data_IF_076524952452
#
_entry.id   IF_076524952452
#
_cell.length_a   1.000
_cell.length_b   1.000
_cell.length_c   1.000
_cell.angle_alpha   90.00
_cell.angle_beta   90.00
_cell.angle_gamma   90.00
#
_symmetry.space_group_name_H-M   'P 1'
#
loop_
_entity.id
_entity.type
_entity.pdbx_description
1 polymer ?
#
# COMPACT_ATOMS: atom_id res chain seq x y z
N UNK A 1 7.29 5.88 42.74
CA UNK A 1 7.47 5.28 41.65
C UNK A 1 7.61 3.69 41.68
N UNK A 2 6.86 3.11 42.20
CA UNK A 2 6.22 1.58 42.29
C UNK A 2 5.26 0.89 41.63
N UNK A 3 4.06 1.84 41.16
CA UNK A 3 2.96 1.31 40.18
C UNK A 3 2.74 1.22 39.15
N UNK A 4 4.21 2.01 38.46
CA UNK A 4 4.12 1.53 36.68
C UNK A 4 4.68 0.31 36.28
N UNK A 5 5.79 -0.52 37.23
CA UNK A 5 5.99 -1.62 37.05
C UNK A 5 5.26 -2.70 37.00
N UNK A 6 4.05 -2.59 38.05
CA UNK A 6 3.42 -3.79 38.00
C UNK A 6 2.29 -3.66 36.72
N UNK A 7 1.86 -3.16 36.45
CA UNK A 7 1.07 -2.98 35.20
C UNK A 7 1.77 -3.50 34.23
N UNK A 8 2.77 -3.24 33.81
CA UNK A 8 3.97 -3.85 32.75
C UNK A 8 4.29 -5.31 32.56
N UNK A 9 4.24 -5.86 33.90
CA UNK A 9 4.53 -7.70 33.69
C UNK A 9 2.98 -8.56 33.82
N UNK A 10 1.65 -7.51 33.86
CA UNK A 10 0.51 -8.44 33.69
C UNK A 10 0.03 -8.26 32.47
N UNK A 11 0.36 -7.07 31.17
CA UNK A 11 0.10 -7.20 30.04
C UNK A 11 0.84 -8.30 29.16
N UNK A 12 2.46 -8.65 29.88
CA UNK A 12 3.23 -9.55 29.10
C UNK A 12 3.05 -11.22 29.84
N UNK A 13 2.03 -11.14 30.76
CA UNK A 13 1.53 -12.67 30.93
C UNK A 13 0.25 -12.94 30.04
N UNK A 14 -0.35 -12.52 30.02
CA UNK A 14 -1.64 -12.40 28.74
C UNK A 14 -1.12 -12.95 28.26
N UNK A 15 0.23 -12.67 27.22
CA UNK A 15 0.35 -13.07 25.90
C UNK A 15 1.23 -14.72 25.22
N UNK A 16 1.01 -14.86 26.75
CA UNK A 16 1.82 -16.02 27.41
C UNK A 16 1.13 -17.44 28.04
N UNK A 17 0.04 -17.82 27.66
CA UNK A 17 -0.67 -18.98 28.40
C UNK A 17 -1.86 -19.71 28.41
N UNK A 18 -2.34 -20.45 27.39
CA UNK A 18 -3.32 -21.45 27.46
C UNK A 18 -2.75 -22.20 26.53
N UNK A 19 -1.66 -23.27 27.02
CA UNK A 19 -1.93 -24.77 26.47
C UNK A 19 -2.61 -25.88 26.83
N UNK A 20 -3.68 -25.68 26.00
CA UNK A 20 -4.57 -26.81 26.11
C UNK A 20 -4.41 -27.63 25.10
N UNK A 21 -3.87 -28.84 25.73
CA UNK A 21 -4.21 -30.03 24.99
C UNK A 21 -5.43 -30.44 24.40
N UNK A 22 -5.27 -30.71 23.00
CA UNK A 22 -6.22 -31.41 21.87
C UNK A 22 -5.74 -32.70 21.35
N UNK A 23 -5.88 -33.76 21.77
CA UNK A 23 -5.55 -35.51 21.20
C UNK A 23 -5.66 -35.72 19.75
N UNK A 24 -4.74 -36.17 19.59
CA UNK A 24 -4.33 -36.62 17.74
C UNK A 24 -5.61 -37.93 17.30
N UNK A 25 -6.05 -37.37 16.13
CA UNK A 25 -6.46 -38.23 15.03
C UNK A 25 -5.51 -37.80 13.51
N UNK A 26 -5.44 -39.04 13.06
CA UNK A 26 -4.37 -39.95 12.29
C UNK A 26 -4.64 -38.91 10.49
N UNK A 27 -3.20 -38.25 10.49
CA UNK A 27 -2.40 -38.36 9.32
C UNK A 27 -3.83 -39.02 8.09
N UNK A 28 -4.13 -38.14 7.00
CA UNK A 28 -4.35 -37.77 5.59
C UNK A 28 -2.89 -37.73 5.41
N UNK A 29 -2.41 -38.54 4.29
CA UNK A 29 -1.21 -38.44 3.59
C UNK A 29 -0.63 -37.39 3.09
N UNK A 30 -0.06 -36.40 3.28
CA UNK A 30 0.75 -35.71 2.68
C UNK A 30 1.46 -36.59 1.47
N UNK A 31 1.26 -36.27 0.18
CA UNK A 31 2.66 -36.14 -0.65
C UNK A 31 4.14 -35.40 -0.48
N UNK A 32 4.93 -36.75 -0.55
CA UNK A 32 5.91 -36.43 0.00
C UNK A 32 7.02 -35.60 -1.13
N UNK A 33 6.76 -34.23 -1.36
CA UNK A 33 7.16 -33.50 -2.08
C UNK A 33 7.29 -32.06 -2.13
N UNK A 34 7.18 -31.21 -1.14
CA UNK A 34 7.45 -29.69 -1.06
C UNK A 34 8.02 -29.36 0.52
N UNK A 35 8.81 -30.05 1.54
CA UNK A 35 9.29 -29.77 2.88
C UNK A 35 10.52 -29.31 2.39
N UNK A 36 10.84 -27.78 2.06
CA UNK A 36 12.37 -27.41 1.76
C UNK A 36 12.46 -26.34 1.51
N UNK A 37 11.61 -25.51 1.21
CA UNK A 37 11.66 -24.37 0.85
C UNK A 37 10.70 -23.02 1.59
N UNK A 38 10.97 -22.68 2.64
CA UNK A 38 10.21 -21.60 3.24
C UNK A 38 10.27 -20.56 1.95
N UNK A 39 9.74 -19.87 1.41
CA UNK A 39 9.54 -18.97 0.28
C UNK A 39 9.69 -17.57 1.16
N UNK A 40 11.19 -17.09 0.45
CA UNK A 40 11.62 -15.79 1.20
C UNK A 40 10.38 -14.67 0.17
N UNK A 41 9.41 -14.34 1.45
CA UNK A 41 8.99 -12.71 1.56
C UNK A 41 7.43 -13.30 1.32
N UNK A 42 6.99 -11.98 0.81
CA UNK A 42 5.21 -11.69 1.59
C UNK A 42 5.08 -12.31 0.06
N UNK A 43 4.00 -13.36 -0.13
CA UNK A 43 3.00 -13.93 -1.19
C UNK A 43 1.41 -12.77 -1.58
N UNK A 44 1.86 -12.02 -2.65
CA UNK A 44 0.45 -11.60 -2.55
C UNK A 44 -1.16 -12.40 -2.52
N UNK A 45 -0.59 -13.88 -3.16
CA UNK A 45 -2.14 -14.69 -3.04
C UNK A 45 -2.76 -14.68 -1.40
N UNK A 46 -1.98 -14.44 -0.38
CA UNK A 46 -2.23 -14.00 1.21
C UNK A 46 -3.75 -12.92 1.14
N UNK A 47 -3.32 -12.27 0.03
CA UNK A 47 -4.58 -11.06 -0.17
C UNK A 47 -5.68 -11.29 -0.45
N UNK A 48 -5.92 -12.86 -0.75
CA UNK A 48 -7.61 -13.72 -1.40
C UNK A 48 -8.49 -13.58 0.12
N UNK A 49 -7.44 -13.56 1.42
CA UNK A 49 -8.49 -13.46 2.35
C UNK A 49 -9.16 -12.17 2.94
N UNK A 50 -8.90 -11.12 2.03
CA UNK A 50 -9.90 -9.81 2.53
C UNK A 50 -10.95 -10.09 0.98
N UNK A 51 -10.91 -11.12 0.55
CA UNK A 51 -11.99 -11.06 -0.67
C UNK A 51 -12.88 -12.61 -0.80
N UNK A 52 -12.39 -13.17 0.35
CA UNK A 52 -13.49 -14.28 0.47
C UNK A 52 -14.70 -14.19 0.87
N UNK A 53 -15.53 -14.68 -0.29
CA UNK A 53 -17.07 -14.16 0.35
C UNK A 53 -18.27 -15.44 1.19
N UNK A 54 -17.32 -16.18 1.69
CA UNK A 54 -17.60 -17.17 2.39
C UNK A 54 -17.37 -17.01 3.90
N UNK A 55 -16.11 -16.28 4.04
CA UNK A 55 -15.46 -15.47 5.29
C UNK A 55 -15.02 -14.18 5.35
N UNK A 56 -15.74 -13.07 4.97
CA UNK A 56 -15.89 -11.56 4.82
C UNK A 56 -15.19 -11.13 6.35
N UNK A 57 -14.12 -10.42 6.09
CA UNK A 57 -13.78 -10.09 7.37
C UNK A 57 -14.18 -8.88 8.09
N UNK A 58 -14.47 -9.02 9.18
CA UNK A 58 -14.75 -7.86 10.21
C UNK A 58 -13.67 -7.05 10.26
N UNK A 59 -14.30 -5.15 9.91
CA UNK A 59 -13.85 -4.34 9.77
C UNK A 59 -12.00 -4.50 11.07
N UNK A 60 -12.76 -5.00 12.44
CA UNK A 60 -11.16 -5.05 13.36
C UNK A 60 -10.62 -6.13 12.77
N UNK A 61 -10.92 -7.12 12.61
CA UNK A 61 -9.95 -8.19 11.91
C UNK A 61 -9.42 -8.09 10.76
N UNK A 62 -10.13 -7.76 9.81
CA UNK A 62 -9.32 -6.53 8.18
C UNK A 62 -8.26 -5.82 8.94
N UNK A 63 -8.24 -4.33 10.21
CA UNK A 63 -7.28 -3.59 10.71
C UNK A 63 -5.59 -4.61 10.76
N UNK A 64 -6.45 -5.75 12.25
CA UNK A 64 -5.53 -6.52 12.24
C UNK A 64 -4.71 -7.39 11.21
N UNK A 65 -5.06 -7.92 10.39
CA UNK A 65 -4.65 -8.84 9.31
C UNK A 65 -3.35 -7.62 8.51
N UNK A 66 -4.09 -6.98 7.89
CA UNK A 66 -3.50 -5.47 7.53
C UNK A 66 -2.37 -5.22 8.08
N UNK A 67 -2.30 -5.20 9.31
CA UNK A 67 -0.91 -4.61 10.18
C UNK A 67 0.08 -5.57 10.41
N UNK A 68 -0.60 -6.81 10.56
CA UNK A 68 0.37 -8.10 10.57
C UNK A 68 1.23 -7.79 9.63
N UNK A 69 1.01 -8.38 8.01
CA UNK A 69 0.99 -8.19 6.60
C UNK A 69 2.26 -6.80 6.46
N UNK A 70 1.62 -5.79 6.85
CA UNK A 70 2.37 -4.58 6.58
C UNK A 70 3.57 -4.66 7.21
N UNK A 71 3.45 -5.57 8.89
CA UNK A 71 4.60 -5.35 10.15
C UNK A 71 5.68 -6.73 8.78
N UNK A 72 4.99 -7.50 8.59
CA UNK A 72 6.51 -8.91 7.90
C UNK A 72 6.70 -8.31 6.85
N UNK A 73 5.89 -7.61 5.94
CA UNK A 73 6.65 -7.05 4.74
C UNK A 73 7.76 -6.16 4.75
N UNK A 74 7.86 -5.22 5.93
CA UNK A 74 8.06 -3.81 6.05
C UNK A 74 9.45 -4.78 7.18
N UNK A 75 9.34 -5.69 7.52
CA UNK A 75 10.37 -6.45 8.62
C UNK A 75 11.01 -7.27 8.21
N UNK A 76 10.63 -7.85 7.03
CA UNK A 76 11.74 -8.82 5.93
C UNK A 76 11.01 -8.21 4.15
N UNK A 77 11.29 -7.59 3.80
CA UNK A 77 11.25 -7.06 2.52
C UNK A 77 11.54 -8.08 1.61
N UNK A 78 10.15 -8.34 0.86
CA UNK A 78 10.59 -9.41 -0.63
C UNK A 78 11.22 -8.96 -1.62
N UNK A 79 12.20 -10.41 -2.32
CA UNK A 79 12.65 -9.83 -3.32
C UNK A 79 11.87 -9.78 -4.68
N UNK A 80 12.44 -8.98 -5.17
CA UNK A 80 11.67 -8.33 -6.38
C UNK A 80 11.88 -9.32 -7.35
N UNK A 81 10.85 -9.92 -7.97
CA UNK A 81 9.90 -10.87 -8.34
C UNK A 81 9.28 -10.30 -9.74
N UNK A 82 9.31 -11.41 -11.00
CA UNK A 82 8.48 -10.63 -12.20
C UNK A 82 7.36 -11.45 -11.75
N UNK A 83 6.19 -10.46 -12.01
CA UNK A 83 4.77 -10.90 -11.67
C UNK A 83 3.83 -11.50 -13.00
N UNK A 84 2.91 -12.63 -13.11
CA UNK A 84 2.48 -13.08 -14.35
C UNK A 84 2.55 -11.74 -15.53
N UNK A 85 1.99 -10.28 -15.23
CA UNK A 85 1.49 -9.96 -16.31
C UNK A 85 3.39 -9.01 -16.58
N UNK A 86 4.77 -9.64 -16.55
CA UNK A 86 5.49 -9.13 -16.75
C UNK A 86 6.03 -8.08 -16.00
N UNK A 87 5.52 -7.16 -14.89
CA UNK A 87 5.27 -6.11 -14.52
C UNK A 87 7.16 -6.67 -13.41
N UNK A 88 7.68 -6.04 -12.79
CA UNK A 88 8.07 -6.27 -11.09
C UNK A 88 7.17 -6.13 -9.96
N UNK A 89 7.07 -7.38 -9.28
CA UNK A 89 6.80 -6.66 -8.04
C UNK A 89 7.58 -6.78 -7.07
N UNK A 90 7.76 -5.60 -6.53
CA UNK A 90 8.67 -4.75 -5.56
C UNK A 90 7.84 -5.49 -4.01
N UNK A 91 8.83 -4.91 -2.99
CA UNK A 91 8.54 -4.51 -1.82
C UNK A 91 7.44 -3.32 -1.73
N UNK A 92 7.50 -1.72 -1.74
CA UNK A 92 6.60 -1.16 -1.99
C UNK A 92 5.00 -1.48 -3.23
N UNK A 93 5.56 -2.64 -3.74
CA UNK A 93 4.29 -2.77 -4.54
C UNK A 93 3.33 -3.59 -3.75
N UNK A 94 3.76 -5.02 -2.78
CA UNK A 94 3.33 -5.52 -2.10
C UNK A 94 2.69 -5.12 -0.77
N UNK A 95 3.51 -3.76 -0.35
CA UNK A 95 2.73 -2.48 0.54
C UNK A 95 1.72 -2.25 0.15
N UNK A 96 1.64 -1.32 -1.75
CA UNK A 96 0.86 -1.11 -1.65
C UNK A 96 -0.50 -1.82 -1.99
N UNK A 97 -0.40 -2.98 -1.89
CA UNK A 97 -1.25 -3.75 -2.38
C UNK A 97 -2.24 -4.00 -1.20
N UNK A 98 -1.48 -4.78 0.17
CA UNK A 98 -2.03 -4.43 1.39
C UNK A 98 -2.74 -3.54 2.15
N UNK A 99 -2.19 -2.07 1.34
CA UNK A 99 -2.70 -0.92 2.09
C UNK A 99 -4.37 -1.21 1.68
N UNK A 100 -4.28 -1.31 0.34
CA UNK A 100 -5.51 -1.13 -0.23
C UNK A 100 -6.67 -2.63 -0.33
N UNK A 101 -6.21 -3.49 0.29
CA UNK A 101 -6.72 -4.50 0.31
C UNK A 101 -7.47 -4.08 2.03
N UNK A 102 -6.72 -3.74 2.48
CA UNK A 102 -7.00 -3.13 4.06
C UNK A 102 -7.86 -2.11 4.04
N UNK A 103 -7.96 -1.33 3.23
CA UNK A 103 -8.80 0.19 3.10
C UNK A 103 -10.29 -0.22 2.34
N UNK A 104 -10.19 -1.18 1.31
CA UNK A 104 -11.13 -1.79 0.27
C UNK A 104 -12.08 -2.86 1.53
N UNK A 105 -11.89 -3.44 2.64
CA UNK A 105 -12.22 -4.43 3.35
C UNK A 105 -12.73 -3.55 4.55
N UNK A 106 -12.58 -2.05 4.74
CA UNK A 106 -13.15 -1.18 5.80
C UNK A 106 -12.11 -1.29 7.01
N UNK A 107 -11.36 -1.86 7.04
CA UNK A 107 -10.41 -1.74 8.20
C UNK A 107 -10.15 -0.59 8.94
N UNK A 108 -10.75 -1.15 10.53
CA UNK A 108 -10.91 -0.08 11.38
C UNK A 108 -9.69 0.94 11.98
N UNK A 109 -10.75 1.96 11.73
CA UNK A 109 -9.97 3.05 11.84
C UNK A 109 -9.30 3.23 13.46
N UNK A 110 -10.16 2.70 14.18
CA UNK A 110 -9.47 3.37 15.31
C UNK A 110 -8.33 2.32 15.94
N UNK A 111 -8.13 1.01 15.55
CA UNK A 111 -7.00 0.18 15.41
C UNK A 111 -6.25 0.57 14.68
N UNK A 112 -6.00 1.33 13.59
CA UNK A 112 -5.25 1.92 12.70
C UNK A 112 -4.42 2.76 12.95
N UNK A 113 -5.51 4.10 13.77
CA UNK A 113 -5.18 5.45 14.40
C UNK A 113 -3.76 4.43 15.97
N UNK A 114 -4.59 3.67 16.61
CA UNK A 114 -3.94 3.04 18.01
C UNK A 114 -2.45 2.47 17.18
N UNK A 115 -1.92 1.69 16.02
CA UNK A 115 -1.16 1.22 15.36
C UNK A 115 -0.52 2.36 15.28
N UNK A 116 -0.64 3.56 14.53
CA UNK A 116 0.47 4.55 13.97
C UNK A 116 0.64 5.13 15.20
N UNK A 117 0.49 5.23 16.15
CA UNK A 117 0.74 6.11 17.67
C UNK A 117 1.70 5.40 18.63
N UNK A 118 1.24 3.87 17.93
CA UNK A 118 2.65 2.87 18.46
C UNK A 118 3.76 2.39 17.99
N UNK A 119 3.40 2.63 16.54
CA UNK A 119 5.01 2.54 15.34
C UNK A 119 6.08 3.50 15.43
N UNK A 120 7.22 3.23 15.36
CA UNK A 120 8.22 3.54 15.45
C UNK A 120 7.91 4.75 14.10
N UNK A 121 8.75 5.69 13.98
CA UNK A 121 8.85 6.74 12.14
C UNK A 121 9.71 5.56 11.64
N UNK A 122 8.68 5.44 10.02
CA UNK A 122 9.56 4.63 9.01
C UNK A 122 8.33 4.38 8.03
N UNK A 123 8.53 3.43 7.37
CA UNK A 123 7.84 2.93 6.47
C UNK A 123 6.44 2.42 6.53
N UNK A 124 6.62 1.29 7.43
CA UNK A 124 5.46 0.77 8.62
C UNK A 124 4.83 1.68 8.93
N UNK A 125 4.58 2.86 9.83
CA UNK A 125 3.54 3.66 9.79
C UNK A 125 3.32 4.94 8.76
N UNK A 126 4.01 4.74 7.89
CA UNK A 126 3.47 5.50 6.59
C UNK A 126 2.67 4.50 5.64
N UNK A 127 2.77 3.53 5.58
CA UNK A 127 1.76 2.59 5.16
C UNK A 127 0.63 2.82 5.90
N UNK A 128 0.36 3.03 7.06
CA UNK A 128 -0.72 2.87 8.04
C UNK A 128 -1.81 4.48 8.04
N UNK A 129 -0.94 5.46 7.59
CA UNK A 129 -1.18 6.88 7.53
C UNK A 129 -1.85 6.59 6.16
N UNK A 130 -0.75 6.19 4.64
CA UNK A 130 -1.87 6.15 3.72
C UNK A 130 -2.67 5.16 3.27
N UNK A 131 -2.77 3.91 4.16
CA UNK A 131 -4.09 2.93 3.81
C UNK A 131 -5.03 3.90 5.08
N UNK A 132 -4.94 4.63 6.33
CA UNK A 132 -6.12 5.56 6.60
C UNK A 132 -6.58 6.74 6.00
N UNK A 133 -5.63 6.97 4.86
CA UNK A 133 -5.90 7.74 3.72
C UNK A 133 -6.81 7.37 3.02
N UNK A 134 -6.56 6.19 2.40
CA UNK A 134 -7.60 5.12 1.40
C UNK A 134 -8.78 5.23 1.56
N UNK A 135 -8.97 4.69 2.94
CA UNK A 135 -10.34 4.76 3.76
C UNK A 135 -11.00 6.00 4.16
N UNK A 136 -10.50 7.10 3.61
CA UNK A 136 -10.78 8.49 4.17
C UNK A 136 -10.64 9.35 5.28
N UNK A 137 -10.19 9.09 5.93
CA UNK A 137 -9.85 9.59 7.26
C UNK A 137 -8.91 11.09 6.97
N UNK A 138 -9.78 12.19 6.78
CA UNK A 138 -9.29 13.47 7.09
C UNK A 138 -8.37 13.61 8.14
N UNK A 139 -7.75 13.26 8.96
CA UNK A 139 -6.76 13.66 9.94
C UNK A 139 -5.59 13.33 9.35
N UNK A 140 -5.39 12.47 7.86
CA UNK A 140 -4.42 11.97 7.80
C UNK A 140 -3.57 13.41 6.54
N UNK A 141 -4.56 13.86 5.83
CA UNK A 141 -4.17 14.73 4.68
C UNK A 141 -3.14 15.79 5.00
N UNK A 142 -2.48 16.21 6.13
CA UNK A 142 -1.39 16.77 6.20
C UNK A 142 -0.26 16.24 5.60
N UNK A 143 -0.24 14.67 6.34
CA UNK A 143 0.22 13.60 6.33
C UNK A 143 0.67 13.51 4.54
N UNK A 144 -0.69 13.53 3.98
CA UNK A 144 -0.87 12.43 2.48
C UNK A 144 -0.11 13.40 1.56
N UNK A 145 -0.44 14.76 2.42
CA UNK A 145 0.16 16.35 1.70
C UNK A 145 1.51 16.29 1.59
N UNK A 146 2.26 15.83 2.35
CA UNK A 146 4.02 16.24 2.82
C UNK A 146 4.08 14.98 1.76
N UNK A 147 3.78 13.31 2.25
CA UNK A 147 4.29 12.55 1.89
C UNK A 147 4.28 12.45 0.08
N UNK A 148 3.06 12.96 -0.45
CA UNK A 148 2.94 13.12 -2.16
C UNK A 148 4.15 14.56 -2.72
N UNK A 149 4.10 15.42 -1.83
CA UNK A 149 4.94 16.55 -2.25
C UNK A 149 6.73 15.56 -2.51
N UNK A 150 7.02 14.86 -1.47
CA UNK A 150 7.78 14.33 -1.19
C UNK A 150 8.35 13.24 -2.81
N UNK A 151 9.80 14.01 -3.77
CA UNK A 151 9.83 13.04 -4.64
C UNK A 151 10.92 12.05 -4.72
N UNK A 152 11.49 12.16 -3.12
CA UNK A 152 12.12 10.73 -2.54
C UNK A 152 11.49 9.86 -2.05
N UNK A 153 9.90 10.21 -2.06
CA UNK A 153 8.89 9.10 -1.49
C UNK A 153 8.96 7.84 -2.61
N UNK A 154 8.68 6.44 -2.24
CA UNK A 154 8.66 5.78 -3.42
C UNK A 154 7.21 6.25 -4.40
N UNK A 155 7.51 5.95 -5.51
CA UNK A 155 6.69 6.28 -6.50
C UNK A 155 5.39 5.21 -6.51
N UNK A 156 5.23 4.68 -6.14
CA UNK A 156 4.25 3.30 -5.92
C UNK A 156 3.28 3.76 -4.71
N UNK A 157 4.32 4.47 -3.22
CA UNK A 157 3.03 4.91 -2.12
C UNK A 157 2.85 6.03 -2.60
N UNK A 158 3.79 7.32 -3.62
CA UNK A 158 3.06 8.54 -3.54
C UNK A 158 1.83 8.12 -4.35
N UNK A 159 1.73 6.96 -5.19
CA UNK A 159 0.67 7.08 -6.02
C UNK A 159 -0.60 6.42 -4.76
N UNK A 160 -0.30 5.98 -4.40
CA UNK A 160 -1.36 5.57 -3.45
C UNK A 160 -2.49 7.41 -2.03
N UNK A 161 -1.23 7.93 -2.06
CA UNK A 161 -1.27 9.23 -1.37
C UNK A 161 -2.62 9.96 -2.41
N UNK A 162 -2.03 9.62 -3.84
CA UNK A 162 -2.79 10.61 -4.84
C UNK A 162 -3.88 9.78 -4.94
N UNK A 163 -4.92 8.70 -4.69
CA UNK A 163 -5.27 7.71 -5.03
C UNK A 163 -6.62 8.36 -3.68
N UNK A 164 -5.60 8.57 -2.63
CA UNK A 164 -6.65 8.51 -1.70
C UNK A 164 -7.42 9.94 -1.77
N UNK A 165 -6.84 10.70 -2.68
CA UNK A 165 -7.52 12.26 -2.92
C UNK A 165 -8.63 12.42 -4.10
N UNK A 166 -7.69 10.91 -5.05
CA UNK A 166 -9.34 10.80 -5.78
C UNK A 166 -10.29 9.93 -5.29
N UNK A 167 -10.14 8.91 -4.28
CA UNK A 167 -11.33 8.77 -3.49
C UNK A 167 -12.12 9.98 -2.59
N UNK A 168 -11.12 10.83 -2.23
CA UNK A 168 -11.54 11.75 -0.93
C UNK A 168 -11.06 13.08 -1.26
N UNK A 169 -11.61 13.93 -2.37
CA UNK A 169 -11.46 15.15 -2.22
C UNK A 169 -11.03 16.10 -1.01
N UNK A 170 -10.08 16.77 -1.01
CA UNK A 170 -9.27 17.58 0.09
C UNK A 170 -8.90 18.90 -0.89
N UNK A 171 -9.92 20.00 -0.74
CA UNK A 171 -8.83 21.13 -1.21
C UNK A 171 -7.39 21.11 -0.86
N UNK A 172 -6.79 20.95 0.38
CA UNK A 172 -5.51 21.12 0.65
C UNK A 172 -4.65 20.47 -0.27
N UNK A 173 -5.30 19.23 -0.96
CA UNK A 173 -4.15 18.82 -1.54
C UNK A 173 -4.09 19.29 -3.22
N UNK A 174 -4.24 20.73 -3.35
CA UNK A 174 -4.54 20.87 -4.69
C UNK A 174 -3.13 21.34 -4.96
N UNK A 175 -2.71 22.23 -4.60
CA UNK A 175 -1.04 22.37 -4.97
C UNK A 175 -0.45 21.26 -5.44
N UNK A 176 -0.17 20.30 -4.29
CA UNK A 176 0.41 19.40 -4.23
C UNK A 176 0.26 18.78 -5.41
N UNK A 177 -1.50 18.29 -5.81
CA UNK A 177 -1.51 17.61 -6.96
C UNK A 177 -1.11 18.08 -8.39
N UNK A 178 -1.16 18.94 -8.36
CA UNK A 178 -0.79 20.39 -9.48
C UNK A 178 0.79 20.06 -9.78
N UNK A 179 1.63 20.20 -8.63
CA UNK A 179 2.95 19.97 -8.62
C UNK A 179 3.00 18.54 -9.33
N UNK A 180 2.06 17.52 -8.76
CA UNK A 180 2.77 15.98 -9.35
C UNK A 180 2.17 15.87 -10.72
N UNK A 181 1.29 16.94 -10.96
CA UNK A 181 1.74 16.49 -12.77
C UNK A 181 2.40 16.73 -13.76
N UNK A 182 4.07 17.12 -13.20
CA UNK A 182 4.69 17.45 -13.78
C UNK A 182 5.46 16.16 -13.45
N UNK A 183 5.49 14.96 -12.44
CA UNK A 183 6.06 14.23 -11.93
C UNK A 183 7.18 13.31 -13.11
N UNK A 184 8.15 13.05 -13.28
CA UNK A 184 8.74 12.24 -14.18
C UNK A 184 8.41 10.98 -14.73
N UNK A 185 7.93 10.17 -13.25
CA UNK A 185 7.75 9.05 -12.47
C UNK A 185 6.71 8.28 -13.59
N UNK A 186 6.91 7.88 -14.67
CA UNK A 186 5.55 7.00 -15.20
C UNK A 186 5.73 5.56 -15.35
N UNK A 187 5.58 4.75 -14.99
CA UNK A 187 5.44 3.80 -14.94
C UNK A 187 4.57 2.89 -16.29
N UNK A 188 4.70 2.77 -17.66
CA UNK A 188 3.98 2.27 -18.51
C UNK A 188 3.55 0.77 -18.22
N UNK A 189 2.32 0.56 -18.53
CA UNK A 189 1.54 -0.89 -18.94
C UNK A 189 3.00 -1.77 -19.71
N UNK A 190 2.78 -2.79 -19.99
CA UNK A 190 2.86 -4.03 -20.65
C UNK A 190 1.86 -4.73 -20.55
N UNK A 191 1.64 -5.27 -22.06
CA UNK A 191 0.59 -5.73 -23.03
C UNK A 191 0.74 -7.46 -22.48
N UNK A 192 -0.23 -7.93 -21.13
CA UNK A 192 -0.11 -8.71 -20.65
C UNK A 192 -0.69 -9.70 -19.55
N UNK A 193 -0.67 -8.69 -18.61
CA UNK A 193 -1.30 -9.34 -17.10
C UNK A 193 -0.93 -7.87 -16.29
N UNK A 194 -0.95 -8.29 -14.95
CA UNK A 194 -1.55 -7.04 -13.43
C UNK A 194 -0.25 -6.21 -13.27
N UNK A 195 0.23 -5.27 -14.20
CA UNK A 195 0.46 -4.17 -13.99
C UNK A 195 -0.23 -2.45 -13.92
N UNK A 196 -0.74 -2.46 -12.56
CA UNK A 196 -1.45 -1.02 -12.43
C UNK A 196 -0.71 -0.39 -11.55
N UNK A 197 0.85 -0.07 -12.02
CA UNK A 197 1.32 1.49 -11.31
C UNK A 197 0.51 2.31 -12.52
N UNK A 198 -0.17 3.59 -11.59
CA UNK A 198 -0.93 4.33 -12.31
C UNK A 198 0.35 5.50 -12.45
N UNK A 199 0.27 6.23 -13.41
CA UNK A 199 1.08 7.28 -13.55
C UNK A 199 0.67 8.21 -12.90
N UNK A 200 1.45 8.75 -12.05
CA UNK A 200 1.23 9.56 -10.94
C UNK A 200 0.56 10.91 -11.08
N UNK A 201 0.90 11.11 -12.63
CA UNK A 201 0.37 12.32 -13.25
C UNK A 201 -1.28 11.99 -13.37
N UNK A 202 -1.56 10.71 -14.42
CA UNK A 202 -2.62 10.43 -14.52
C UNK A 202 -3.80 10.22 -12.77
N UNK A 203 -3.15 9.89 -12.10
CA UNK A 203 -3.61 10.11 -10.44
C UNK A 203 -3.90 11.17 -10.00
N UNK A 204 -3.41 12.36 -10.30
CA UNK A 204 -3.38 13.40 -10.14
C UNK A 204 -4.28 14.20 -10.87
N UNK A 205 -4.64 14.18 -11.87
CA UNK A 205 -5.21 14.73 -13.10
C UNK A 205 -6.78 14.59 -12.29
N UNK A 206 -6.56 12.94 -12.37
CA UNK A 206 -8.39 12.71 -11.71
C UNK A 206 -8.37 12.69 -10.88
N UNK A 207 -7.66 13.30 -9.39
CA UNK A 207 -8.05 13.73 -8.24
C UNK A 207 -8.16 14.80 -8.76
N UNK A 208 -7.81 15.68 -9.03
CA UNK A 208 -7.97 17.48 -10.18
C UNK A 208 -9.88 17.31 -10.33
N UNK A 209 -9.88 16.39 -11.28
CA UNK A 209 -10.89 16.48 -12.24
C UNK A 209 -11.74 15.85 -11.33
N UNK A 210 -12.03 14.79 -10.53
CA UNK A 210 -12.99 15.13 -9.16
C UNK A 210 -12.83 15.94 -8.33
N UNK A 211 -11.98 16.96 -8.11
CA UNK A 211 -11.97 17.74 -7.01
C UNK A 211 -12.92 18.98 -7.85
N UNK A 212 -12.94 19.04 -8.87
CA UNK A 212 -13.79 19.88 -9.79
C UNK A 212 -15.29 20.00 -10.12
N UNK A 213 -15.75 18.90 -10.46
CA UNK A 213 -16.70 17.90 -10.04
C UNK A 213 -17.02 18.11 -9.18
N UNK A 214 -17.03 18.18 -7.68
CA UNK A 214 -17.55 18.11 -6.24
C UNK A 214 -17.18 20.04 -5.68
N UNK A 215 -17.21 20.85 -7.17
CA UNK A 215 -17.03 22.05 -7.08
C UNK A 215 -16.09 22.74 -5.72
N UNK A 216 -15.07 22.08 -5.82
CA UNK A 216 -13.36 22.21 -5.22
C UNK A 216 -13.09 22.99 -5.92
N UNK A 217 -12.87 24.71 -5.49
CA UNK A 217 -12.18 26.04 -6.71
C UNK A 217 -10.69 25.21 -6.88
N UNK A 218 -10.27 25.04 -8.19
CA UNK A 218 -8.82 25.12 -8.66
C UNK A 218 -8.39 26.26 -8.98
N UNK A 219 -7.10 26.72 -8.69
CA UNK A 219 -6.20 27.45 -9.29
C UNK A 219 -6.57 27.82 -10.61
N UNK A 220 -6.13 28.51 -11.50
CA UNK A 220 -6.04 29.09 -12.85
C UNK A 220 -5.22 27.94 -13.86
N UNK A 221 -3.95 28.06 -12.97
CA UNK A 221 -3.05 26.99 -13.75
C UNK A 221 -3.06 25.76 -13.76
N UNK A 222 -3.93 25.03 -12.69
CA UNK A 222 -4.69 23.89 -12.32
C UNK A 222 -5.17 23.44 -13.29
N UNK A 223 -6.61 24.38 -13.94
CA UNK A 223 -7.21 23.99 -14.60
C UNK A 223 -7.00 24.12 -16.24
N UNK A 224 -5.54 24.90 -16.53
CA UNK A 224 -4.78 24.41 -17.56
C UNK A 224 -3.87 23.53 -17.77
N UNK A 225 -3.42 22.94 -16.79
CA UNK A 225 -2.65 21.97 -17.05
C UNK A 225 -3.34 20.68 -17.42
N UNK A 226 -4.77 20.82 -16.58
CA UNK A 226 -5.70 19.05 -17.11
C UNK A 226 -5.78 19.14 -18.77
N UNK A 227 -5.99 19.59 -19.52
CA UNK A 227 -5.77 19.66 -20.90
C UNK A 227 -4.29 18.73 -21.55
N UNK A 228 -3.78 19.33 -20.87
CA UNK A 228 -1.87 18.66 -21.86
C UNK A 228 -1.30 17.70 -20.84
N UNK A 229 -1.71 16.95 -20.04
CA UNK A 229 -1.85 15.63 -19.60
C UNK A 229 -1.31 14.56 -20.73
N UNK A 230 -1.07 14.98 -21.98
CA UNK A 230 -1.15 13.63 -23.08
C UNK A 230 -0.20 12.42 -22.43
N UNK A 231 -1.28 11.38 -22.28
CA UNK A 231 -0.78 9.92 -22.19
C UNK A 231 0.44 10.46 -23.52
N UNK A 232 1.81 9.96 -23.18
CA UNK A 232 2.30 10.04 -23.83
C UNK A 232 2.51 8.32 -24.43
N UNK A 233 1.82 8.02 -25.24
CA UNK A 233 2.09 6.38 -25.75
C UNK A 233 3.27 6.18 -26.04
N UNK A 234 4.04 6.81 -26.28
CA UNK A 234 5.33 6.74 -26.83
C UNK A 234 6.44 7.25 -26.35
N UNK A 235 7.30 5.89 -25.04
CA UNK A 235 8.77 6.35 -25.57
C UNK A 235 9.46 4.97 -25.90
N UNK A 236 9.80 5.23 -27.23
CA UNK A 236 10.76 4.03 -27.69
C UNK A 236 11.48 3.20 -26.98
N UNK A 237 11.38 1.91 -26.45
CA UNK A 237 12.19 0.84 -25.83
C UNK A 237 13.33 1.22 -26.77
N UNK A 238 14.32 1.61 -27.08
CA UNK A 238 15.89 1.70 -27.01
C UNK A 238 16.73 1.05 -26.17
N UNK A 239 15.87 -0.49 -25.76
CA UNK A 239 16.62 -1.36 -24.80
C UNK A 239 17.40 -1.94 -25.68
N UNK A 240 19.14 -1.83 -26.57
CA UNK A 240 19.32 -3.14 -27.79
C UNK A 240 19.00 -3.93 -27.28
N UNK A 241 18.78 -5.29 -27.43
CA UNK A 241 19.05 -6.47 -26.77
C UNK A 241 20.56 -6.96 -26.57
N UNK A 242 21.09 -6.86 -25.63
CA UNK A 242 22.36 -8.16 -25.61
C UNK A 242 23.65 -6.82 -26.34
N UNK A 243 23.98 -5.82 -25.39
CA UNK A 243 25.62 -5.68 -25.02
C UNK A 243 26.14 -5.97 -23.86
N UNK A 244 27.18 -7.18 -24.00
CA UNK A 244 27.81 -7.76 -22.90
C UNK A 244 28.63 -6.41 -22.20
N UNK A 245 28.78 -6.25 -21.08
CA UNK A 245 29.97 -5.49 -20.16
C UNK A 245 31.31 -5.44 -21.06
N UNK A 246 31.98 -4.36 -21.49
CA UNK A 246 33.20 -3.98 -21.44
C UNK A 246 34.03 -3.87 -20.87
N UNK A 247 35.17 -4.77 -20.78
CA UNK A 247 36.53 -4.41 -19.94
C UNK A 247 37.20 -2.33 -20.40
#
# INVERSE_FOLDING_TARGET
>A
MARATVVMCMVLALLLGTRGSFAAEPSRAESPGNAGARAKGFHLTRLNIFHDPQRPLGPLEAARVSLTFLQEETGRPSEPTRGLGGGMVTHHYILAQIMLAGANAKADRAALLAAARSAPAGEYRDCIHLMLGLSGDKSVVPFLVGYLGDAGNSPWLRGHAARAFLRHPDPRAVDVLCATLKDPFYVVRTSGGPAKCYDLRILARSALLNMQEKGVPLPPAAVAALPHVVIREEIPMDIPPGTPPKE
#
